data_IF_353708134933
#
_entry.id   IF_353708134933
#
_cell.length_a   1.000
_cell.length_b   1.000
_cell.length_c   1.000
_cell.angle_alpha   90.00
_cell.angle_beta   90.00
_cell.angle_gamma   90.00
#
_symmetry.space_group_name_H-M   'P 1'
#
loop_
_entity.id
_entity.type
_entity.pdbx_description
1 polymer ?
#
# COMPACT_ATOMS: atom_id res chain seq x y z
N UNK A 1 -18.45 -3.68 7.07
CA UNK A 1 -17.18 -4.27 6.86
C UNK A 1 -16.84 -5.32 7.50
N UNK A 2 -16.53 -6.17 7.21
CA UNK A 2 -16.24 -7.76 8.43
C UNK A 2 -14.94 -7.85 9.02
N UNK A 3 -14.34 -6.91 8.69
CA UNK A 3 -12.63 -6.74 9.26
C UNK A 3 -12.35 -5.67 10.19
N UNK A 4 -13.23 -4.82 10.33
CA UNK A 4 -12.72 -3.51 11.09
C UNK A 4 -11.62 -2.49 10.51
N UNK A 5 -11.23 -3.03 9.39
CA UNK A 5 -9.91 -2.17 8.76
C UNK A 5 -10.66 -0.57 8.25
N UNK A 6 -9.55 0.03 8.38
CA UNK A 6 -9.96 1.30 7.63
C UNK A 6 -9.44 2.10 6.71
N UNK A 7 -8.06 1.15 6.41
CA UNK A 7 -6.96 2.05 5.89
C UNK A 7 -6.77 0.84 4.74
N UNK A 8 -6.34 1.58 3.58
CA UNK A 8 -5.89 0.70 2.40
C UNK A 8 -4.64 1.25 1.63
N UNK A 9 -4.04 0.40 0.90
CA UNK A 9 -2.75 0.54 0.42
C UNK A 9 -2.93 0.37 -1.37
N UNK A 10 -2.89 1.46 -1.84
CA UNK A 10 -3.22 0.87 -3.45
C UNK A 10 -1.53 1.13 -4.16
N UNK A 11 -1.03 -0.39 -4.59
CA UNK A 11 0.37 -0.55 -4.55
C UNK A 11 0.31 -1.60 -6.15
N UNK A 12 1.20 -1.97 -6.88
CA UNK A 12 1.33 -2.54 -8.09
C UNK A 12 1.71 -1.60 -9.35
N UNK A 13 2.18 -2.17 -10.54
CA UNK A 13 2.56 -1.71 -11.92
C UNK A 13 1.33 -0.98 -12.41
N UNK A 14 0.22 -1.49 -12.00
CA UNK A 14 -1.29 -1.28 -12.42
C UNK A 14 -1.77 0.10 -12.02
N UNK A 15 -1.45 0.67 -10.68
CA UNK A 15 -1.67 2.04 -10.11
C UNK A 15 -0.75 3.52 -10.84
N UNK A 16 0.71 2.36 -11.79
CA UNK A 16 0.86 3.80 -12.69
C UNK A 16 -0.15 4.61 -13.50
N UNK A 17 -0.95 4.17 -13.67
CA UNK A 17 -2.33 4.53 -14.87
C UNK A 17 -2.94 5.39 -13.57
N UNK A 18 -2.62 6.99 -14.10
CA UNK A 18 -3.38 7.99 -13.35
C UNK A 18 -4.81 8.06 -13.04
N UNK A 19 -5.34 7.50 -14.11
CA UNK A 19 -7.28 7.13 -13.86
C UNK A 19 -7.36 5.99 -13.31
N UNK A 20 -6.86 4.86 -13.66
CA UNK A 20 -7.09 3.51 -12.36
C UNK A 20 -6.42 3.99 -10.80
N UNK A 21 -5.56 4.79 -10.35
CA UNK A 21 -4.84 5.67 -9.52
C UNK A 21 -6.53 5.86 -9.12
N UNK A 22 -6.85 7.09 -9.93
CA UNK A 22 -7.32 8.17 -9.39
C UNK A 22 -9.13 7.64 -8.42
N UNK A 23 -9.79 6.81 -9.83
CA UNK A 23 -11.20 6.41 -9.34
C UNK A 23 -10.91 5.14 -8.26
N UNK A 24 -9.76 4.32 -8.03
CA UNK A 24 -9.62 3.77 -6.64
C UNK A 24 -9.52 4.24 -5.63
N UNK A 25 -8.93 5.69 -5.87
CA UNK A 25 -8.28 6.43 -4.89
C UNK A 25 -9.90 6.82 -4.01
N UNK A 26 -10.64 7.67 -5.09
CA UNK A 26 -11.84 8.47 -4.51
C UNK A 26 -13.01 7.13 -4.11
N UNK A 27 -13.15 5.96 -4.84
CA UNK A 27 -14.20 5.08 -4.49
C UNK A 27 -13.79 4.92 -3.17
N UNK A 28 -12.66 4.00 -2.73
CA UNK A 28 -12.37 3.87 -1.08
C UNK A 28 -12.69 5.07 -0.09
N UNK A 29 -12.27 6.08 -0.89
CA UNK A 29 -12.57 7.52 0.32
C UNK A 29 -13.78 7.37 0.36
N UNK A 30 -14.46 7.29 -0.42
CA UNK A 30 -16.37 7.19 -0.22
C UNK A 30 -16.64 6.16 0.53
N UNK A 31 -16.05 4.83 0.23
CA UNK A 31 -16.52 4.03 1.24
C UNK A 31 -15.74 4.20 2.88
N UNK A 32 -15.00 5.11 2.80
CA UNK A 32 -14.64 5.64 4.34
C UNK A 32 -13.35 5.20 4.51
N UNK A 33 -12.43 4.56 3.74
CA UNK A 33 -11.35 4.29 3.85
C UNK A 33 -10.27 5.62 3.90
N UNK A 34 -9.12 5.32 4.33
CA UNK A 34 -8.44 6.64 4.34
C UNK A 34 -6.82 5.80 3.54
N UNK A 35 -6.86 5.59 2.20
CA UNK A 35 -5.99 5.20 0.97
C UNK A 35 -4.65 5.58 1.37
N UNK A 36 -3.89 5.04 0.89
CA UNK A 36 -1.95 5.32 0.50
C UNK A 36 -1.84 5.09 -1.03
N UNK A 37 -1.01 5.57 -1.60
CA UNK A 37 -0.61 5.90 -2.64
C UNK A 37 1.15 6.09 -1.97
N UNK A 38 1.76 5.25 -3.19
CA UNK A 38 3.21 5.04 -3.52
C UNK A 38 3.96 6.98 -3.56
N UNK A 39 4.74 7.34 -3.07
CA UNK A 39 5.00 8.70 -3.39
C UNK A 39 6.73 8.82 -3.64
N UNK A 40 7.66 8.08 -3.16
CA UNK A 40 9.03 8.09 -2.99
C UNK A 40 9.46 6.97 -3.96
N UNK A 41 8.72 5.74 -3.94
CA UNK A 41 9.15 4.69 -4.98
C UNK A 41 7.96 4.37 -5.82
N UNK A 42 8.40 4.02 -7.02
CA UNK A 42 7.49 3.53 -7.99
C UNK A 42 6.61 2.96 -7.48
N UNK A 43 5.35 2.13 -7.65
CA UNK A 43 4.28 0.97 -7.30
C UNK A 43 4.74 0.11 -7.69
N UNK A 44 5.67 -0.49 -8.74
CA UNK A 44 5.83 -1.15 -9.73
C UNK A 44 7.30 -1.98 -9.10
N UNK A 45 8.30 -3.35 -9.48
CA UNK A 45 8.79 -4.29 -8.97
C UNK A 45 10.16 -2.84 -8.85
N UNK A 46 9.95 -1.84 -9.05
CA UNK A 46 11.41 -1.33 -8.37
C UNK A 46 11.22 -0.74 -7.19
N UNK A 47 10.28 -0.95 -6.30
CA UNK A 47 9.71 -0.79 -5.08
C UNK A 47 9.80 -1.96 -4.19
N UNK A 48 9.39 -3.19 -5.25
CA UNK A 48 9.78 -4.39 -4.32
C UNK A 48 10.70 -4.67 -3.24
N UNK A 49 11.74 -4.25 -3.29
CA UNK A 49 12.82 -4.44 -2.39
C UNK A 49 12.90 -3.84 -1.49
N UNK A 50 12.44 -2.66 -1.25
CA UNK A 50 12.33 -1.63 0.24
C UNK A 50 11.12 -2.69 0.79
N UNK A 51 10.16 -3.19 0.73
CA UNK A 51 9.01 -3.79 0.98
C UNK A 51 9.41 -5.26 1.27
N UNK A 52 10.34 -6.01 0.89
CA UNK A 52 11.15 -7.12 1.33
C UNK A 52 12.19 -6.72 2.25
N UNK A 53 12.86 -5.60 2.47
CA UNK A 53 13.71 -5.17 3.66
C UNK A 53 13.24 -5.07 5.02
N UNK A 54 11.98 -4.27 4.65
CA UNK A 54 11.43 -3.24 5.73
C UNK A 54 10.62 -4.44 6.52
N UNK A 55 10.02 -5.52 5.89
CA UNK A 55 9.10 -6.97 6.14
C UNK A 55 10.51 -7.52 6.85
N UNK A 56 11.50 -7.85 6.41
CA UNK A 56 12.74 -8.51 7.04
C UNK A 56 13.10 -8.14 8.22
N UNK A 57 12.97 -6.91 8.31
CA UNK A 57 13.50 -5.96 9.62
C UNK A 57 11.99 -6.16 10.64
N UNK A 58 10.86 -6.15 10.48
CA UNK A 58 9.97 -6.21 11.27
C UNK A 58 9.83 -7.50 11.85
N UNK A 59 10.24 -8.40 11.33
CA UNK A 59 10.12 -10.06 11.42
C UNK A 59 11.29 -10.09 12.52
N UNK A 60 12.78 -9.73 12.24
CA UNK A 60 13.73 -10.16 12.89
C UNK A 60 13.76 -9.26 14.44
N UNK A 61 12.64 -7.86 14.59
CA UNK A 61 12.78 -7.22 15.47
C UNK A 61 11.36 -8.19 16.39
N UNK A 62 10.58 -8.80 15.67
CA UNK A 62 9.46 -9.12 16.73
C UNK A 62 10.11 -10.54 17.31
N UNK A 63 11.33 -11.16 16.72
CA UNK A 63 11.65 -12.53 17.22
C UNK A 63 12.88 -11.85 18.53
N UNK A 64 12.82 -10.85 18.82
CA UNK A 64 14.28 -10.18 19.38
C UNK A 64 13.78 -9.33 20.68
N UNK A 65 12.25 -9.40 20.66
CA UNK A 65 11.47 -9.12 21.77
C UNK A 65 10.71 -10.52 22.25
#
# INVERSE_FOLDING_TARGET
>A
DKTGMSYAVLSGGVFQNSFLLENAYYSLKERGFTPFIHQLVPPNDGGISLGQAVYGNSENTARNV
#
